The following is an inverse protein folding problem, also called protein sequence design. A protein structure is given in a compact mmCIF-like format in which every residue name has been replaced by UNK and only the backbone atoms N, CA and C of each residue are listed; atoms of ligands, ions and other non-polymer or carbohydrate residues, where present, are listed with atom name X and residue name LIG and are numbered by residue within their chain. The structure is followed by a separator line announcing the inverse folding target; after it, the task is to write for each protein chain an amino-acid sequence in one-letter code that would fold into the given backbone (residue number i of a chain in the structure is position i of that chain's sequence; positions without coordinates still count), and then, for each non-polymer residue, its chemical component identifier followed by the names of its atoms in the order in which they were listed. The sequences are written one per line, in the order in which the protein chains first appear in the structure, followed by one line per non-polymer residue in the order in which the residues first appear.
data_IF_642383610845
#
_entry.id   IF_642383610845
#
_cell.length_a   1.000
_cell.length_b   1.000
_cell.length_c   1.000
_cell.angle_alpha   90.00
_cell.angle_beta   90.00
_cell.angle_gamma   90.00
#
_symmetry.space_group_name_H-M   'P 1'
#
loop_
_entity.id
_entity.type
_entity.pdbx_description
1 polymer ?
#
# COMPACT_ATOMS: atom_id res chain seq x y z
N UNK A 1 15.83 23.44 17.31
CA UNK A 1 14.05 23.44 17.65
C UNK A 1 13.97 24.06 19.07
N UNK A 2 13.07 25.14 19.16
CA UNK A 2 12.09 25.14 20.62
C UNK A 2 11.59 24.08 20.67
N UNK A 3 11.54 23.69 22.76
CA UNK A 3 10.71 22.50 23.25
C UNK A 3 8.99 22.63 23.23
N UNK A 4 8.46 22.27 22.35
CA UNK A 4 7.28 22.64 22.32
C UNK A 4 6.39 21.84 23.81
N UNK A 5 5.26 22.65 24.42
CA UNK A 5 4.60 21.76 25.13
C UNK A 5 4.51 20.72 25.30
N UNK A 6 4.77 20.05 26.89
CA UNK A 6 4.54 18.87 26.69
C UNK A 6 2.89 18.68 27.34
N UNK A 7 1.81 18.23 26.89
CA UNK A 7 0.68 17.82 27.56
C UNK A 7 0.54 16.42 28.20
N UNK A 8 0.12 16.28 29.55
CA UNK A 8 0.41 15.02 30.14
C UNK A 8 -1.19 14.58 30.14
N UNK A 9 -2.04 13.45 29.51
CA UNK A 9 -2.82 12.83 29.27
C UNK A 9 -2.78 11.34 30.46
N UNK A 10 -3.49 11.12 31.57
CA UNK A 10 -3.17 9.98 32.30
C UNK A 10 -1.45 9.91 32.93
N UNK A 11 -1.07 10.62 33.16
CA UNK A 11 0.00 10.74 33.22
C UNK A 11 1.37 10.09 32.05
N UNK A 12 0.79 10.26 30.94
CA UNK A 12 1.77 10.18 29.39
C UNK A 12 2.04 11.33 28.75
N UNK A 13 3.03 11.68 28.72
CA UNK A 13 3.37 13.47 27.76
C UNK A 13 3.24 13.19 26.49
N UNK A 14 2.73 14.39 25.89
CA UNK A 14 1.99 14.20 24.58
C UNK A 14 3.11 15.91 24.47
N UNK A 15 3.76 15.50 22.88
CA UNK A 15 4.38 16.88 22.59
C UNK A 15 3.32 17.45 21.91
N UNK A 16 3.15 18.38 21.60
CA UNK A 16 2.00 19.13 21.15
C UNK A 16 2.01 20.79 20.65
N UNK A 17 2.02 21.30 20.19
CA UNK A 17 2.01 22.39 19.33
C UNK A 17 0.62 23.00 19.72
N UNK A 18 -0.57 23.20 19.97
CA UNK A 18 -1.22 23.51 20.89
C UNK A 18 -2.60 22.51 21.24
N UNK A 19 -3.49 22.78 22.52
CA UNK A 19 -4.36 22.42 23.24
C UNK A 19 -5.43 22.89 23.49
N UNK A 20 -6.76 22.89 23.16
CA UNK A 20 -7.99 22.89 23.16
C UNK A 20 -8.81 21.95 23.90
N UNK A 21 -9.75 22.35 25.00
CA UNK A 21 -10.68 21.52 25.88
C UNK A 21 -11.94 21.74 24.89
N UNK A 22 -13.06 21.18 24.39
CA UNK A 22 -14.04 21.71 24.11
C UNK A 22 -15.00 20.77 24.74
N UNK A 23 -16.25 21.86 25.07
CA UNK A 23 -17.51 21.49 25.11
C UNK A 23 -18.56 20.88 24.21
N UNK A 24 -18.84 19.76 25.10
CA UNK A 24 -19.88 18.62 24.15
C UNK A 24 -20.79 19.43 23.28
N UNK A 25 -21.31 19.10 22.30
CA UNK A 25 -21.92 19.87 20.89
C UNK A 25 -21.39 20.54 20.39
N UNK A 26 -20.28 21.24 20.64
CA UNK A 26 -19.66 22.52 19.94
C UNK A 26 -18.92 21.82 18.75
N UNK A 27 -19.48 22.33 17.61
CA UNK A 27 -19.32 21.78 16.22
C UNK A 27 -17.47 22.18 16.08
N UNK A 28 -16.76 21.77 15.70
CA UNK A 28 -15.06 21.96 15.69
C UNK A 28 -15.02 22.41 13.65
N UNK A 29 -15.08 23.56 13.44
CA UNK A 29 -15.29 23.93 12.32
C UNK A 29 -13.75 24.83 11.93
N UNK A 30 -12.42 24.33 12.13
CA UNK A 30 -11.16 24.70 12.37
C UNK A 30 -10.50 24.27 10.17
N UNK A 31 -10.57 24.84 9.62
CA UNK A 31 -9.91 24.32 8.75
C UNK A 31 -8.51 25.25 8.61
N UNK A 32 -7.03 24.27 8.49
CA UNK A 32 -6.34 24.35 8.37
C UNK A 32 -5.61 23.92 7.30
N UNK A 33 -5.30 25.05 6.66
CA UNK A 33 -5.07 24.83 4.52
C UNK A 33 -3.67 23.88 4.39
N UNK A 34 -3.16 23.61 5.58
CA UNK A 34 -1.58 22.45 5.62
C UNK A 34 -1.73 22.62 7.24
N UNK A 35 -2.20 21.14 7.89
CA UNK A 35 -1.87 21.09 9.18
C UNK A 35 -0.34 21.93 9.82
N UNK A 36 0.81 20.86 10.66
CA UNK A 36 0.79 19.42 11.76
C UNK A 36 1.11 18.74 11.32
N UNK A 37 2.59 18.44 12.00
CA UNK A 37 3.54 16.97 11.87
C UNK A 37 2.91 16.05 12.92
N UNK A 38 2.65 14.72 12.73
CA UNK A 38 2.66 13.94 13.67
C UNK A 38 1.13 13.39 13.86
N UNK A 39 0.28 14.28 13.20
CA UNK A 39 -1.33 14.12 13.18
C UNK A 39 -2.20 14.96 12.02
N UNK A 40 -2.41 14.65 11.45
CA UNK A 40 -3.90 15.66 10.46
C UNK A 40 -2.68 16.99 10.00
N UNK A 41 -1.36 16.57 9.25
CA UNK A 41 -1.30 16.57 8.10
C UNK A 41 -0.88 18.25 7.58
N UNK A 42 0.13 18.58 7.99
CA UNK A 42 1.52 19.25 7.05
C UNK A 42 3.10 18.42 6.93
N UNK A 43 3.28 18.71 5.63
CA UNK A 43 5.37 18.32 5.11
C UNK A 43 5.12 19.54 4.86
N UNK A 44 6.97 19.73 5.19
CA UNK A 44 7.21 20.91 5.03
C UNK A 44 7.77 20.71 3.13
N UNK A 45 7.68 19.57 2.42
CA UNK A 45 7.23 19.50 0.51
C UNK A 45 6.32 19.65 0.68
N UNK A 46 5.81 21.46 0.11
CA UNK A 46 4.92 21.28 -1.02
C UNK A 46 5.41 20.54 -2.68
N UNK A 47 4.91 19.01 -2.27
CA UNK A 47 4.79 18.38 -3.92
C UNK A 47 3.61 18.72 -4.46
N UNK A 48 3.07 19.07 -5.50
CA UNK A 48 1.18 18.90 -5.73
C UNK A 48 0.93 17.63 -5.99
N UNK A 49 2.09 16.83 -6.74
CA UNK A 49 1.47 15.37 -6.94
C UNK A 49 1.47 14.22 -6.05
N UNK A 50 1.30 14.96 -4.70
CA UNK A 50 1.61 13.83 -3.29
C UNK A 50 0.40 14.16 -2.43
N UNK A 51 -0.73 12.66 -2.17
CA UNK A 51 -1.50 12.43 -0.94
C UNK A 51 -0.46 11.87 -0.04
N UNK A 52 -0.77 12.52 1.25
CA UNK A 52 -0.63 11.91 2.36
C UNK A 52 -1.84 11.29 3.55
N UNK A 53 -1.43 9.79 3.57
CA UNK A 53 -2.38 9.34 4.55
C UNK A 53 -1.55 9.06 5.90
N UNK A 54 -2.59 8.17 6.63
CA UNK A 54 -2.06 8.44 8.17
C UNK A 54 -2.28 6.67 8.59
N UNK A 55 -1.50 5.55 8.37
CA UNK A 55 -1.56 4.28 8.51
C UNK A 55 -1.68 4.58 10.18
N UNK A 56 -2.33 2.91 10.50
CA UNK A 56 -2.26 2.59 11.97
C UNK A 56 -3.01 4.13 13.02
N UNK A 57 -4.78 4.03 12.32
CA UNK A 57 -5.46 4.77 13.85
C UNK A 57 -5.98 3.65 14.29
N UNK A 58 -6.11 3.84 15.87
CA UNK A 58 -6.55 3.19 16.48
C UNK A 58 -8.01 3.50 17.12
N UNK A 59 -9.38 2.93 16.50
CA UNK A 59 -9.99 3.47 16.80
C UNK A 59 -11.34 2.85 17.66
N UNK A 60 -10.33 2.18 18.56
CA UNK A 60 -10.94 1.12 19.54
C UNK A 60 -11.33 2.08 20.81
N UNK A 61 -10.90 3.44 20.84
CA UNK A 61 -11.43 4.05 22.48
C UNK A 61 -12.52 5.48 22.15
N UNK A 62 -13.37 5.61 21.36
CA UNK A 62 -14.11 6.72 21.53
C UNK A 62 -14.27 7.57 22.58
N UNK A 63 -14.38 8.87 22.10
CA UNK A 63 -14.36 9.33 21.46
C UNK A 63 -13.02 9.71 20.51
N UNK A 64 -12.32 8.73 20.84
CA UNK A 64 -10.75 9.68 20.29
C UNK A 64 -10.33 8.73 18.85
N UNK A 65 -9.75 9.14 17.94
CA UNK A 65 -9.12 8.74 17.14
C UNK A 65 -7.37 8.97 17.57
N UNK A 66 -6.83 7.87 17.74
CA UNK A 66 -5.20 7.82 18.23
C UNK A 66 -4.56 6.88 17.07
N UNK A 67 -3.61 8.02 16.75
CA UNK A 67 -2.70 7.98 15.75
C UNK A 67 -1.62 7.65 17.05
N UNK A 68 -0.99 6.23 16.38
CA UNK A 68 0.23 5.75 16.75
C UNK A 68 1.46 6.79 15.97
N UNK A 69 2.37 7.29 17.78
CA UNK A 69 3.17 8.16 17.40
C UNK A 69 4.43 7.61 15.81
N UNK A 70 4.49 8.15 14.49
CA UNK A 70 5.01 7.71 13.60
C UNK A 70 6.57 7.91 14.17
N UNK A 71 7.24 6.79 14.13
CA UNK A 71 8.80 6.91 14.01
C UNK A 71 9.30 7.52 12.35
N UNK A 72 9.92 8.68 12.71
CA UNK A 72 10.00 9.31 11.45
C UNK A 72 11.42 9.43 11.15
N UNK A 73 12.25 8.24 10.36
CA UNK A 73 13.63 8.07 9.86
C UNK A 73 13.72 8.49 8.64
N UNK A 74 15.23 9.43 7.69
CA UNK A 74 14.99 10.17 6.55
C UNK A 74 16.07 9.03 6.10
N UNK A 75 15.66 8.24 5.67
CA UNK A 75 16.49 6.59 4.65
C UNK A 75 17.04 6.89 3.58
N UNK A 76 18.30 6.82 3.28
CA UNK A 76 18.89 7.51 2.23
C UNK A 76 18.81 6.14 1.49
N UNK A 77 18.34 5.58 0.60
CA UNK A 77 18.59 4.37 0.03
C UNK A 77 19.66 4.86 -1.33
N UNK A 78 20.29 4.51 -1.56
CA UNK A 78 21.30 4.85 -2.97
C UNK A 78 20.98 4.11 -4.29
N UNK A 79 19.95 3.01 -4.19
CA UNK A 79 19.67 2.50 -5.38
C UNK A 79 17.93 2.40 -5.42
N UNK A 80 17.42 3.00 -4.45
CA UNK A 80 16.11 3.38 -4.72
C UNK A 80 15.07 3.90 -6.09
N UNK A 81 14.79 3.24 -6.96
CA UNK A 81 13.90 4.02 -7.98
C UNK A 81 12.45 4.54 -7.70
N UNK A 82 12.62 6.23 -7.65
CA UNK A 82 11.25 6.34 -6.99
C UNK A 82 9.85 6.39 -8.09
N UNK A 83 10.54 5.62 -10.04
CA UNK A 83 9.59 5.10 -10.23
C UNK A 83 8.99 3.90 -10.24
N UNK A 84 9.01 3.14 -9.26
CA UNK A 84 9.14 1.66 -8.62
C UNK A 84 8.25 1.77 -7.47
N UNK A 85 7.19 1.02 -7.02
CA UNK A 85 6.25 1.21 -5.89
C UNK A 85 7.23 0.12 -4.61
N UNK A 86 6.66 0.76 -3.52
CA UNK A 86 7.31 0.54 -2.50
C UNK A 86 6.38 -0.07 -1.34
N UNK A 87 7.15 -1.55 -1.40
CA UNK A 87 6.48 -2.35 -0.40
C UNK A 87 7.12 -2.64 1.18
N UNK A 88 6.53 -2.43 1.91
CA UNK A 88 6.91 -2.74 3.10
C UNK A 88 6.50 -3.84 4.34
N UNK A 89 7.42 -4.68 5.45
CA UNK A 89 7.13 -5.34 6.22
C UNK A 89 7.92 -5.45 7.37
N UNK A 90 7.70 -6.13 8.53
CA UNK A 90 8.25 -6.26 9.71
C UNK A 90 9.37 -7.76 10.00
N UNK A 91 10.15 -7.59 9.96
CA UNK A 91 10.88 -9.25 10.57
C UNK A 91 11.52 -9.17 12.09
N UNK A 92 11.67 -9.85 13.31
CA UNK A 92 12.29 -9.75 13.94
C UNK A 92 13.60 -11.15 13.84
N UNK A 93 14.63 -10.69 14.63
CA UNK A 93 15.82 -11.56 14.50
C UNK A 93 15.65 -12.70 15.53
N UNK A 94 16.28 -13.55 16.02
CA UNK A 94 16.81 -14.27 16.76
C UNK A 94 17.10 -14.01 18.12
N UNK A 95 17.48 -12.53 18.38
CA UNK A 95 17.65 -12.03 19.77
C UNK A 95 16.71 -11.00 19.97
N UNK A 96 15.42 -10.94 19.29
CA UNK A 96 14.23 -9.75 19.59
C UNK A 96 14.72 -8.85 19.05
N UNK A 97 15.28 -8.44 18.15
CA UNK A 97 15.22 -7.33 17.46
C UNK A 97 13.89 -6.77 16.48
N UNK A 98 13.57 -6.69 16.21
CA UNK A 98 12.54 -5.93 14.70
C UNK A 98 13.26 -4.90 13.97
N UNK A 99 13.47 -5.17 13.17
CA UNK A 99 13.68 -4.62 11.17
C UNK A 99 11.91 -4.33 10.65
N UNK A 100 12.14 -3.17 10.16
CA UNK A 100 11.74 -2.61 8.48
C UNK A 100 12.41 -3.16 7.65
N UNK A 101 12.16 -4.10 6.89
CA UNK A 101 12.19 -4.79 5.54
C UNK A 101 11.47 -3.45 4.13
N UNK A 102 12.21 -2.70 3.47
CA UNK A 102 11.46 -1.75 2.65
C UNK A 102 11.71 -2.36 1.16
N UNK A 103 11.13 -2.65 0.46
CA UNK A 103 11.36 -2.65 -0.92
C UNK A 103 10.90 -2.29 -1.94
N UNK A 104 11.98 -1.90 -3.19
CA UNK A 104 11.81 -1.21 -3.85
C UNK A 104 12.90 -1.50 -5.09
N UNK A 105 11.72 -1.73 -6.40
CA UNK A 105 12.51 -2.00 -7.83
C UNK A 105 13.57 -3.49 -7.58
N UNK A 106 14.64 -4.27 -7.66
CA UNK A 106 14.92 -5.30 -7.43
C UNK A 106 15.48 -5.07 -5.79
N UNK A 107 15.55 -4.31 -5.16
CA UNK A 107 16.20 -3.94 -3.58
C UNK A 107 15.83 -4.38 -2.89
N UNK A 108 15.78 -4.94 -1.51
CA UNK A 108 15.09 -5.14 -0.09
C UNK A 108 16.25 -4.01 0.95
N UNK A 109 15.83 -2.96 1.73
CA UNK A 109 16.56 -2.32 2.49
C UNK A 109 16.06 -3.19 3.75
N UNK A 110 16.83 -3.45 4.64
CA UNK A 110 16.83 -4.11 6.43
C UNK A 110 17.12 -2.63 6.77
N UNK A 111 16.42 -2.26 7.62
CA UNK A 111 16.35 -1.11 8.59
C UNK A 111 16.02 -1.22 9.93
N UNK A 112 17.13 -1.48 11.19
CA UNK A 112 16.95 -1.22 12.17
C UNK A 112 15.64 -0.25 12.60
N UNK A 113 14.59 -0.69 13.45
CA UNK A 113 13.49 0.30 14.04
C UNK A 113 13.78 1.23 15.10
N UNK A 114 15.06 1.39 15.07
CA UNK A 114 15.41 2.14 16.68
C UNK A 114 16.13 2.79 15.83
N UNK A 115 17.28 2.63 15.20
CA UNK A 115 18.58 3.27 14.90
C UNK A 115 17.93 3.87 13.74
N UNK A 116 17.09 3.66 12.98
CA UNK A 116 16.74 4.43 11.47
C UNK A 116 17.62 4.23 10.80
N UNK A 117 18.40 3.53 10.62
CA UNK A 117 19.52 3.17 9.43
C UNK A 117 19.76 2.15 8.82
N UNK A 118 20.01 1.78 7.76
CA UNK A 118 19.98 0.32 7.17
C UNK A 118 21.14 -0.54 7.09
N UNK A 119 20.99 -1.41 7.50
CA UNK A 119 22.06 -2.68 7.89
C UNK A 119 22.21 -3.41 6.39
N UNK A 120 21.63 -4.04 5.97
CA UNK A 120 21.30 -4.60 5.05
C UNK A 120 20.90 -3.86 3.44
N UNK A 121 21.49 -3.67 2.79
CA UNK A 121 21.26 -4.21 0.97
C UNK A 121 21.34 -5.07 0.49
N UNK A 122 20.02 -5.59 0.01
CA UNK A 122 19.65 -6.66 -0.83
C UNK A 122 19.50 -6.56 -2.28
N UNK A 123 20.45 -6.96 -3.18
CA UNK A 123 20.09 -7.25 -4.55
C UNK A 123 19.12 -8.82 -5.14
N UNK A 124 18.33 -8.35 -5.63
CA UNK A 124 17.40 -9.41 -6.12
C UNK A 124 17.79 -10.51 -7.01
N UNK A 125 19.09 -9.39 -7.63
CA UNK A 125 19.54 -9.59 -9.34
C UNK A 125 18.87 -8.85 -10.21
N UNK A 126 19.71 -8.46 -11.20
CA UNK A 126 18.36 -8.12 -12.76
C UNK A 126 17.41 -8.79 -13.33
N UNK A 127 16.88 -7.69 -13.56
CA UNK A 127 15.05 -7.89 -13.88
C UNK A 127 14.03 -8.49 -12.79
N UNK A 128 14.30 -8.60 -11.52
CA UNK A 128 13.61 -8.91 -10.36
C UNK A 128 12.87 -7.09 -10.45
N UNK A 129 11.32 -7.47 -10.03
CA UNK A 129 10.95 -6.09 -9.62
C UNK A 129 10.00 -6.71 -8.15
N UNK A 130 10.46 -6.46 -6.73
CA UNK A 130 9.93 -6.81 -5.90
C UNK A 130 8.37 -5.90 -5.84
N UNK A 131 7.16 -6.83 -5.44
CA UNK A 131 6.23 -6.58 -5.37
C UNK A 131 5.50 -6.85 -3.51
N UNK A 132 4.17 -6.56 -3.56
CA UNK A 132 3.38 -7.29 -2.49
C UNK A 132 4.33 -8.30 -1.71
N UNK A 133 4.77 -8.47 -0.59
CA UNK A 133 5.46 -9.60 0.36
C UNK A 133 3.81 -9.69 1.15
N UNK A 134 4.08 -10.90 1.37
CA UNK A 134 3.36 -11.27 2.66
C UNK A 134 3.81 -12.37 3.45
N UNK A 135 3.36 -12.80 4.47
CA UNK A 135 3.44 -13.95 5.70
C UNK A 135 2.97 -14.94 5.56
N UNK A 136 3.03 -16.11 5.18
CA UNK A 136 2.64 -17.32 5.14
C UNK A 136 3.35 -18.54 5.80
N UNK A 137 2.62 -19.03 6.32
CA UNK A 137 3.50 -20.57 6.97
C UNK A 137 4.71 -20.09 8.14
N UNK A 138 4.56 -18.89 8.68
CA UNK A 138 5.57 -18.27 9.63
C UNK A 138 6.74 -17.82 8.78
N UNK A 139 6.47 -17.87 7.32
CA UNK A 139 7.56 -17.05 6.39
C UNK A 139 7.76 -15.92 5.95
N UNK A 140 7.90 -15.17 5.29
CA UNK A 140 8.11 -13.80 4.39
C UNK A 140 8.19 -14.20 3.15
N UNK A 141 7.19 -14.14 2.52
CA UNK A 141 7.51 -14.31 1.08
C UNK A 141 7.19 -13.17 0.42
N UNK A 142 8.41 -13.37 -0.70
CA UNK A 142 8.64 -12.00 -1.43
C UNK A 142 8.57 -12.04 -2.78
N UNK A 143 7.66 -11.43 -3.47
CA UNK A 143 7.64 -11.35 -5.16
C UNK A 143 8.73 -10.93 -5.61
N UNK A 144 9.37 -11.85 -6.72
CA UNK A 144 9.94 -10.50 -7.49
C UNK A 144 9.69 -10.68 -9.09
N UNK A 145 8.52 -10.60 -9.56
CA UNK A 145 7.69 -10.41 -10.53
C UNK A 145 7.88 -11.45 -11.23
N UNK A 146 7.37 -11.21 -13.21
CA UNK A 146 7.40 -11.82 -13.75
C UNK A 146 8.29 -12.73 -14.16
N UNK A 147 9.62 -12.62 -14.09
CA UNK A 147 10.72 -13.07 -14.72
C UNK A 147 11.72 -14.12 -13.17
N UNK A 148 12.24 -13.42 -12.13
CA UNK A 148 12.63 -14.24 -11.27
C UNK A 148 11.97 -14.92 -10.37
N UNK A 149 12.54 -16.10 -9.80
CA UNK A 149 12.05 -16.29 -8.75
C UNK A 149 11.58 -16.27 -7.24
N UNK A 150 10.44 -16.02 -6.72
CA UNK A 150 10.48 -15.23 -5.39
C UNK A 150 10.97 -15.87 -4.25
N UNK A 151 11.08 -15.42 -3.20
CA UNK A 151 11.91 -15.79 -2.43
C UNK A 151 11.64 -16.00 -1.04
N UNK A 152 11.80 -16.59 -0.35
CA UNK A 152 11.58 -16.87 1.18
C UNK A 152 12.68 -16.68 2.10
N UNK A 153 12.32 -15.31 3.05
CA UNK A 153 13.24 -14.97 3.75
C UNK A 153 13.17 -15.72 5.25
N UNK A 154 14.16 -16.61 5.04
CA UNK A 154 14.21 -17.74 5.97
C UNK A 154 14.73 -17.33 7.17
N UNK A 155 15.66 -16.25 7.58
CA UNK A 155 16.70 -16.23 8.67
C UNK A 155 16.44 -14.54 8.17
N UNK A 156 15.98 -13.60 9.73
CA UNK A 156 16.58 -12.47 9.85
C UNK A 156 18.07 -12.74 10.61
N UNK A 157 19.26 -12.45 10.03
CA UNK A 157 20.10 -12.25 10.57
C UNK A 157 20.34 -10.78 11.98
N UNK A 158 20.92 -11.52 12.98
CA UNK A 158 21.43 -10.58 14.05
C UNK A 158 22.28 -9.16 13.41
N UNK A 159 22.41 -7.94 14.07
CA UNK A 159 23.71 -7.37 14.29
C UNK A 159 24.62 -7.23 13.42
N UNK A 160 25.16 -7.02 12.02
CA UNK A 160 26.33 -7.65 11.21
C UNK A 160 26.68 -9.04 10.59
N UNK A 161 25.17 -10.08 10.56
CA UNK A 161 24.92 -10.93 10.26
C UNK A 161 24.06 -10.85 9.01
N UNK A 162 24.57 -11.10 7.90
CA UNK A 162 23.46 -11.46 6.39
C UNK A 162 22.05 -12.57 7.09
N UNK A 163 21.10 -11.71 6.65
CA UNK A 163 19.80 -12.23 6.16
C UNK A 163 20.36 -13.39 4.82
N UNK A 164 19.28 -14.80 5.48
CA UNK A 164 19.04 -15.75 4.84
C UNK A 164 18.01 -16.00 3.83
N UNK A 165 18.29 -15.99 2.55
CA UNK A 165 17.42 -15.99 1.32
C UNK A 165 17.01 -17.18 0.33
N UNK A 166 16.01 -18.02 0.51
CA UNK A 166 15.86 -19.05 -0.16
C UNK A 166 14.58 -19.22 -1.63
N UNK A 167 15.25 -19.28 -2.51
CA UNK A 167 14.24 -19.34 -3.81
C UNK A 167 13.31 -20.36 -3.53
N UNK A 168 12.19 -20.02 -3.71
CA UNK A 168 10.52 -20.90 -4.39
C UNK A 168 10.83 -20.75 -5.89
N UNK A 169 11.63 -22.10 -5.97
CA UNK A 169 11.68 -22.49 -7.38
C UNK A 169 10.46 -22.71 -8.21
N UNK A 170 10.61 -22.22 -9.53
CA UNK A 170 9.59 -22.15 -10.72
C UNK A 170 8.41 -21.32 -9.73
N UNK A 171 8.66 -20.74 -8.91
CA UNK A 171 7.24 -19.54 -8.32
C UNK A 171 7.69 -17.98 -8.51
N UNK A 172 7.15 -17.61 -9.62
CA UNK A 172 7.31 -16.38 -10.43
C UNK A 172 5.89 -15.45 -9.88
N UNK A 173 6.22 -14.28 -9.43
CA UNK A 173 5.04 -13.75 -9.03
C UNK A 173 5.30 -11.99 -8.88
N UNK A 174 4.41 -10.97 -9.31
CA UNK A 174 4.20 -9.81 -9.13
C UNK A 174 3.96 -9.56 -7.87
N UNK A 175 3.45 -10.07 -6.98
CA UNK A 175 2.45 -9.12 -6.05
C UNK A 175 1.95 -11.10 -4.76
N UNK A 176 1.63 -10.89 -4.21
CA UNK A 176 1.39 -11.88 -3.00
C UNK A 176 0.51 -11.80 -2.32
N UNK A 177 -0.51 -12.65 -1.68
CA UNK A 177 -1.69 -12.43 -0.28
C UNK A 177 -1.95 -13.63 -0.17
N UNK A 178 -2.56 -13.34 1.22
CA UNK A 178 -3.24 -14.68 2.02
C UNK A 178 -4.24 -14.75 2.25
N UNK A 179 -5.02 -15.21 1.96
CA UNK A 179 -6.70 -15.44 2.36
C UNK A 179 -6.99 -16.50 2.75
N UNK A 180 -8.31 -16.71 3.30
CA UNK A 180 -9.00 -18.40 3.87
C UNK A 180 -9.81 -18.55 2.93
N UNK A 181 -10.25 -19.75 2.58
CA UNK A 181 -10.87 -20.60 1.22
C UNK A 181 -11.43 -21.18 2.53
N UNK A 182 -12.58 -21.08 2.99
CA UNK A 182 -13.41 -21.95 4.08
C UNK A 182 -12.52 -22.35 5.26
N UNK A 183 -12.14 -23.50 5.36
CA UNK A 183 -11.32 -24.02 6.19
C UNK A 183 -9.66 -24.12 5.81
N UNK A 184 -9.22 -24.00 4.25
CA UNK A 184 -7.76 -23.38 4.19
C UNK A 184 -7.22 -22.07 4.07
N UNK A 185 -6.47 -22.02 4.88
CA UNK A 185 -5.37 -21.06 4.49
C UNK A 185 -5.10 -21.17 3.32
N UNK A 186 -4.93 -20.10 2.43
CA UNK A 186 -4.19 -19.91 0.78
C UNK A 186 -3.49 -18.77 0.33
N UNK A 187 -2.08 -19.35 -0.26
CA UNK A 187 -1.11 -18.24 -0.91
C UNK A 187 -1.79 -17.98 -2.80
N UNK A 188 -2.23 -16.79 -2.37
CA UNK A 188 -2.42 -16.31 -3.60
C UNK A 188 -1.15 -15.71 -4.60
N UNK A 189 -0.81 -15.89 -5.80
CA UNK A 189 -0.10 -15.03 -6.31
C UNK A 189 -0.89 -14.30 -7.20
N UNK A 190 -0.34 -13.11 -7.60
CA UNK A 190 -0.70 -12.56 -9.44
C UNK A 190 0.97 -12.74 -9.79
N UNK A 191 0.69 -12.77 -10.84
CA UNK A 191 1.41 -13.35 -12.14
C UNK A 191 0.87 -12.68 -13.84
N UNK A 192 1.41 -11.91 -14.36
CA UNK A 192 0.92 -11.32 -15.20
C UNK A 192 0.16 -10.64 -15.18
N UNK A 193 -1.25 -10.88 -16.13
CA UNK A 193 -2.62 -10.69 -15.79
C UNK A 193 -3.35 -11.70 -15.18
N UNK A 194 -2.77 -12.63 -14.78
CA UNK A 194 -2.94 -13.85 -13.93
C UNK A 194 -3.41 -13.80 -12.64
N UNK A 195 -3.86 -14.59 -11.69
CA UNK A 195 -4.47 -15.08 -10.25
C UNK A 195 -4.21 -16.59 -10.39
N UNK A 196 -3.19 -17.28 -9.38
CA UNK A 196 -3.64 -18.13 -9.05
C UNK A 196 -3.40 -18.75 -7.21
N UNK A 197 -3.72 -19.52 -6.67
CA UNK A 197 -4.01 -20.01 -5.15
C UNK A 197 -3.26 -21.03 -5.28
N UNK A 198 -2.92 -21.40 -3.69
CA UNK A 198 -1.70 -22.70 -3.20
C UNK A 198 -1.84 -22.81 -2.05
N UNK A 199 -2.18 -24.44 -1.78
CA UNK A 199 -2.29 -24.27 -0.53
C UNK A 199 -1.00 -24.44 0.62
N UNK A 200 0.07 -24.02 -0.04
CA UNK A 200 1.46 -24.63 0.21
C UNK A 200 2.99 -24.16 0.06
N UNK A 201 2.22 -22.53 -0.73
CA UNK A 201 3.22 -21.70 -1.13
C UNK A 201 4.00 -21.98 -2.01
N UNK A 202 4.03 -23.48 -2.63
CA UNK A 202 4.99 -24.25 -3.33
C UNK A 202 4.34 -24.85 -4.82
N UNK A 203 2.98 -25.30 -4.98
CA UNK A 203 1.97 -25.76 -5.61
C UNK A 203 1.24 -24.85 -5.79
N UNK A 204 1.11 -24.50 -7.37
CA UNK A 204 -0.49 -23.44 -7.50
C UNK A 204 -0.96 -23.92 -8.75
N UNK A 205 -2.25 -23.79 -8.36
CA UNK A 205 -3.49 -24.61 -9.04
C UNK A 205 -3.31 -23.50 -10.55
N UNK A 206 -4.57 -23.88 -11.25
CA UNK A 206 -4.79 -23.05 -12.37
C UNK A 206 -4.88 -21.82 -12.50
N UNK A 207 -4.33 -20.90 -13.42
CA UNK A 207 -3.99 -19.18 -13.70
C UNK A 207 -5.94 -18.72 -13.84
N UNK A 208 -6.30 -17.45 -13.08
CA UNK A 208 -6.97 -16.96 -13.40
C UNK A 208 -7.18 -15.66 -14.14
N UNK A 209 -7.80 -15.81 -15.36
CA UNK A 209 -7.41 -14.35 -16.23
C UNK A 209 -8.29 -12.92 -15.69
N UNK A 210 -7.72 -11.95 -15.15
CA UNK A 210 -8.38 -10.76 -14.46
C UNK A 210 -8.71 -9.37 -15.58
N UNK A 211 -10.03 -9.73 -16.25
CA UNK A 211 -9.91 -8.61 -17.12
C UNK A 211 -8.98 -8.72 -18.34
N UNK A 212 -8.73 -7.27 -18.88
CA UNK A 212 -7.88 -7.53 -20.16
C UNK A 212 -6.45 -7.97 -20.11
N UNK A 213 -5.87 -9.31 -20.64
CA UNK A 213 -4.35 -9.39 -21.01
C UNK A 213 -3.20 -8.19 -20.89
N UNK A 214 -3.84 -7.31 -21.98
CA UNK A 214 -2.98 -6.13 -22.38
C UNK A 214 -2.47 -5.54 -21.13
N UNK A 215 -3.00 -5.54 -19.70
CA UNK A 215 -2.45 -4.76 -18.55
C UNK A 215 -2.09 -5.84 -17.45
N UNK A 216 -0.95 -6.01 -16.51
CA UNK A 216 -0.49 -7.25 -15.91
C UNK A 216 -1.45 -5.98 -14.34
N UNK A 217 -1.31 -7.44 -13.47
CA UNK A 217 -1.65 -6.69 -12.14
C UNK A 217 -0.28 -6.16 -11.45
N UNK A 218 -1.00 -4.89 -11.02
CA UNK A 218 0.20 -4.26 -10.54
C UNK A 218 0.05 -3.89 -8.68
N UNK A 219 -1.18 -4.82 -8.19
CA UNK A 219 -1.14 -5.08 -6.79
C UNK A 219 -2.38 -5.75 -6.41
N UNK A 220 -2.02 -6.65 -5.66
CA UNK A 220 -2.50 -7.92 -4.80
C UNK A 220 -3.19 -8.08 -3.52
N UNK A 221 -4.35 -7.85 -3.10
CA UNK A 221 -5.45 -7.19 -1.82
C UNK A 221 -5.66 -8.17 -1.35
N UNK A 222 -6.12 -8.46 0.17
CA UNK A 222 -7.09 -9.56 0.24
C UNK A 222 -8.02 -7.93 1.74
N UNK A 223 -9.15 -7.73 0.81
CA UNK A 223 -10.45 -6.81 1.74
C UNK A 223 -11.35 -7.59 1.55
N UNK A 224 -11.86 -6.96 3.13
CA UNK A 224 -13.18 -8.27 3.42
C UNK A 224 -13.06 -9.58 3.65
N UNK A 225 -11.99 -10.13 3.52
CA UNK A 225 -11.55 -11.53 3.12
C UNK A 225 -11.56 -12.26 1.81
N UNK A 226 -12.19 -11.21 0.71
CA UNK A 226 -12.15 -11.44 -0.68
C UNK A 226 -10.72 -10.58 -1.06
N UNK A 227 -10.33 -11.58 -2.26
CA UNK A 227 -9.30 -11.32 -3.28
C UNK A 227 -9.92 -10.28 -4.27
N UNK A 228 -8.93 -9.20 -3.89
CA UNK A 228 -8.90 -7.59 -5.09
C UNK A 228 -7.55 -7.58 -5.50
N UNK A 229 -7.10 -8.00 -6.79
CA UNK A 229 -6.26 -7.87 -7.69
C UNK A 229 -6.52 -6.30 -8.14
N UNK A 230 -5.47 -5.47 -8.48
CA UNK A 230 -5.55 -4.19 -8.71
C UNK A 230 -4.67 -4.08 -9.63
N UNK A 231 -5.08 -3.80 -10.81
CA UNK A 231 -4.84 -3.00 -12.15
C UNK A 231 -4.46 -1.60 -12.65
N UNK A 232 -3.77 -1.28 -13.21
CA UNK A 232 -4.03 0.21 -13.97
C UNK A 232 -5.10 0.71 -14.60
N UNK A 233 -6.12 -0.01 -15.41
CA UNK A 233 -7.02 0.12 -15.13
C UNK A 233 -8.69 0.08 -14.04
N UNK A 234 -8.13 -0.27 -12.95
CA UNK A 234 -8.86 -0.14 -11.60
C UNK A 234 -8.42 -1.19 -10.91
N UNK A 235 -9.26 -1.34 -9.75
CA UNK A 235 -9.37 -2.70 -8.54
C UNK A 235 -10.70 -3.59 -9.39
N UNK A 236 -10.60 -4.77 -9.20
CA UNK A 236 -11.76 -5.88 -9.71
C UNK A 236 -11.94 -6.70 -8.15
N UNK A 237 -12.86 -7.36 -8.51
CA UNK A 237 -13.61 -8.69 -7.82
C UNK A 237 -13.66 -9.75 -8.73
N UNK A 238 -13.80 -11.14 -7.92
CA UNK A 238 -14.24 -12.25 -8.73
C UNK A 238 -15.84 -12.58 -8.18
N UNK A 239 -16.64 -13.37 -8.87
CA UNK A 239 -17.70 -13.46 -8.73
C UNK A 239 -17.95 -15.30 -8.17
N UNK A 240 -19.24 -15.55 -7.43
CA UNK A 240 -19.17 -17.04 -6.98
C UNK A 240 -18.80 -17.71 -7.88
N UNK A 241 -18.65 -17.90 -9.42
CA UNK A 241 -18.05 -18.62 -10.50
C UNK A 241 -16.80 -18.74 -10.66
N UNK A 242 -16.35 -17.36 -10.28
CA UNK A 242 -14.40 -16.90 -10.22
C UNK A 242 -14.54 -16.39 -11.82
N UNK A 243 -15.51 -15.22 -12.04
CA UNK A 243 -15.66 -14.55 -13.22
C UNK A 243 -14.66 -13.51 -12.87
N UNK A 244 -13.88 -12.80 -13.31
CA UNK A 244 -13.26 -11.55 -13.16
C UNK A 244 -13.93 -9.79 -13.29
N UNK A 245 -14.50 -9.21 -12.38
CA UNK A 245 -15.50 -8.35 -12.94
C UNK A 245 -14.71 -7.03 -12.00
N UNK A 246 -15.38 -5.77 -12.85
CA UNK A 246 -14.29 -4.66 -12.38
C UNK A 246 -15.06 -4.00 -11.38
N UNK A 247 -14.90 -3.61 -10.16
CA UNK A 247 -15.22 -2.95 -9.37
C UNK A 247 -15.25 -1.17 -9.53
N UNK A 248 -15.05 -0.63 -10.37
CA UNK A 248 -14.93 0.57 -11.49
C UNK A 248 -15.22 0.48 -12.51
N UNK A 249 -15.98 1.10 -13.41
CA UNK A 249 -15.89 0.95 -14.87
C UNK A 249 -15.57 2.22 -15.06
N UNK A 250 -14.44 2.11 -15.72
CA UNK A 250 -13.86 3.61 -16.59
C UNK A 250 -14.27 3.70 -17.60
N UNK A 251 -14.65 4.92 -18.40
CA UNK A 251 -14.92 4.90 -19.71
C UNK A 251 -13.69 5.39 -20.16
N UNK A 252 -13.01 4.60 -20.55
CA UNK A 252 -11.47 4.05 -21.35
C UNK A 252 -10.90 4.20 -20.27
N UNK A 253 -9.58 3.32 -20.82
CA UNK A 253 -8.06 2.99 -20.42
C UNK A 253 -7.31 4.84 -20.40
N UNK A 254 -6.32 5.19 -19.18
CA UNK A 254 -5.55 6.03 -19.74
C UNK A 254 -4.36 6.08 -20.50
N UNK A 255 -3.74 6.88 -21.36
CA UNK A 255 -2.77 6.07 -22.35
C UNK A 255 -1.58 6.47 -21.60
N UNK A 256 -1.54 6.88 -20.24
CA UNK A 256 -0.68 7.45 -19.63
C UNK A 256 -0.14 6.44 -18.74
N UNK A 257 -1.60 5.26 -18.37
CA UNK A 257 -1.39 4.40 -17.33
C UNK A 257 0.00 3.24 -17.83
N UNK A 258 0.93 2.74 -16.70
CA UNK A 258 2.60 2.30 -16.83
C UNK A 258 1.75 0.94 -15.75
N UNK A 259 2.67 -0.14 -16.20
CA UNK A 259 2.18 -1.55 -15.18
C UNK A 259 2.40 -1.37 -13.67
N UNK A 260 2.50 -0.21 -12.80
CA UNK A 260 2.57 -0.34 -11.57
C UNK A 260 1.49 1.31 -10.79
N UNK A 261 0.66 1.53 -12.25
CA UNK A 261 -0.46 2.01 -12.04
C UNK A 261 -1.31 1.23 -10.73
N UNK A 262 -1.67 2.04 -9.89
CA UNK A 262 -2.62 1.30 -8.67
C UNK A 262 -1.64 0.11 -7.85
N UNK A 263 -0.33 0.01 -7.78
CA UNK A 263 0.54 -0.28 -6.77
C UNK A 263 0.61 0.52 -5.47
N UNK A 264 0.72 -0.27 -3.99
CA UNK A 264 0.86 0.72 -2.94
C UNK A 264 -0.50 0.91 -2.80
N UNK A 265 -1.37 -0.04 -3.39
CA UNK A 265 -2.91 0.16 -2.19
C UNK A 265 -2.92 -0.19 -1.18
N UNK A 266 -4.03 -0.35 -0.28
CA UNK A 266 -3.96 -0.83 0.77
C UNK A 266 -5.28 -1.42 1.48
N UNK A 267 -5.50 -2.11 1.72
CA UNK A 267 -6.48 -2.81 2.44
C UNK A 267 -6.70 -2.44 4.48
N UNK A 268 -8.25 -2.12 4.34
CA UNK A 268 -8.35 -1.66 6.18
C UNK A 268 -9.24 -2.14 6.45
N UNK A 269 -9.61 -3.55 7.28
CA UNK A 269 -10.57 -4.30 7.27
C UNK A 269 -11.35 -4.37 6.37
N UNK A 270 -12.69 -3.78 6.20
CA UNK A 270 -14.28 -3.87 5.11
C UNK A 270 -13.65 -2.82 3.66
N UNK A 271 -12.50 -1.59 3.77
CA UNK A 271 -12.39 -0.92 3.22
C UNK A 271 -10.59 -1.12 2.15
N UNK A 272 -10.77 -0.57 0.81
CA UNK A 272 -9.79 -0.69 0.42
C UNK A 272 -9.10 1.05 -0.42
N UNK A 273 -7.95 0.84 -0.06
CA UNK A 273 -7.51 2.67 -0.98
C UNK A 273 -6.89 2.21 -2.50
N UNK A 274 -7.59 2.00 -3.07
CA UNK A 274 -6.97 2.32 -4.69
C UNK A 274 -6.02 3.30 -5.09
N UNK A 275 -4.41 3.69 -5.31
CA UNK A 275 -4.02 4.79 -5.83
C UNK A 275 -3.51 4.59 -7.01
N UNK A 276 -4.60 5.30 -7.81
CA UNK A 276 -4.39 5.27 -9.47
C UNK A 276 -4.11 6.39 -9.79
N UNK A 277 -3.95 6.85 -11.21
CA UNK A 277 -3.74 7.90 -12.29
C UNK A 277 -4.62 8.61 -11.81
N UNK A 278 -5.85 8.15 -11.73
CA UNK A 278 -7.06 9.01 -11.48
C UNK A 278 -7.22 9.27 -10.12
N UNK A 279 -6.40 9.38 -9.27
CA UNK A 279 -6.34 10.27 -7.54
C UNK A 279 -6.69 8.72 -6.97
N UNK A 280 -7.12 9.03 -5.66
CA UNK A 280 -7.18 8.23 -4.25
C UNK A 280 -8.39 7.60 -4.48
N UNK A 281 -8.78 6.25 -4.25
CA UNK A 281 -10.31 6.09 -4.35
C UNK A 281 -10.16 5.08 -2.92
N UNK A 282 -11.46 5.56 -2.57
CA UNK A 282 -11.93 3.97 -1.16
C UNK A 282 -12.95 3.41 -1.66
N UNK A 283 -12.54 2.14 -1.83
CA UNK A 283 -13.44 1.14 -2.18
C UNK A 283 -13.82 0.55 -0.88
N UNK A 284 -14.92 -0.07 -0.82
CA UNK A 284 -16.06 -0.93 -0.47
C UNK A 284 -16.84 -1.82 -1.07
N UNK A 285 -16.58 -3.31 -0.99
CA UNK A 285 -17.63 -4.18 -1.75
C UNK A 285 -17.21 -4.21 -3.36
N UNK A 286 -18.25 -3.85 -3.80
CA UNK A 286 -18.57 -3.60 -5.30
C UNK A 286 -18.62 -2.27 -5.62
N UNK A 287 -18.53 -1.05 -4.55
CA UNK A 287 -18.30 0.21 -4.75
C UNK A 287 -16.89 0.75 -4.49
N UNK A 288 -16.55 1.73 -5.36
CA UNK A 288 -15.74 2.71 -5.04
C UNK A 288 -16.40 4.36 -4.90
N UNK A 289 -15.40 5.18 -4.42
CA UNK A 289 -15.67 6.17 -4.13
C UNK A 289 -14.70 6.95 -3.79
N UNK A 290 -14.17 8.62 -5.12
CA UNK A 290 -12.97 9.00 -5.01
C UNK A 290 -12.75 9.99 -3.44
N UNK A 291 -11.41 9.92 -3.16
CA UNK A 291 -11.10 10.62 -1.98
C UNK A 291 -10.33 11.76 -2.18
N UNK A 292 -11.15 13.24 -2.60
CA UNK A 292 -9.99 14.57 -2.68
C UNK A 292 -11.14 15.55 -3.73
N UNK A 293 -10.33 15.75 -4.53
CA UNK A 293 -11.29 17.33 -5.08
C UNK A 293 -11.84 15.91 -6.80
N UNK A 294 -10.96 15.46 -6.72
CA UNK A 294 -12.01 13.92 -7.55
C UNK A 294 -12.96 13.81 -7.21
N UNK A 295 -13.13 14.01 -5.99
CA UNK A 295 -14.85 13.31 -5.49
C UNK A 295 -16.18 14.60 -5.48
N UNK A 296 -15.38 15.61 -6.12
CA UNK A 296 -16.16 16.91 -6.59
C UNK A 296 -17.13 16.78 -7.89
N UNK A 297 -18.32 16.07 -8.17
CA UNK A 297 -18.47 15.98 -9.76
C UNK A 297 -18.98 17.28 -10.34
N UNK A 298 -18.68 18.42 -10.35
CA UNK A 298 -18.15 19.69 -10.65
C UNK A 298 -16.57 19.91 -11.38
N UNK A 299 -15.69 19.16 -10.61
CA UNK A 299 -14.10 19.24 -10.76
C UNK A 299 -14.03 18.76 -12.32
N UNK A 300 -13.45 19.41 -13.31
CA UNK A 300 -12.76 19.17 -14.26
C UNK A 300 -11.55 19.82 -14.18
N UNK A 301 -10.70 18.86 -14.47
CA UNK A 301 -9.44 18.79 -14.69
C UNK A 301 -8.86 19.47 -15.78
N UNK A 302 -9.44 20.18 -16.63
CA UNK A 302 -9.42 20.76 -17.65
C UNK A 302 -7.94 21.44 -18.28
N UNK A 303 -7.59 21.86 -17.13
CA UNK A 303 -6.02 22.60 -17.51
C UNK A 303 -4.69 21.92 -17.80
N UNK A 304 -5.07 20.33 -18.03
CA UNK A 304 -3.95 19.41 -18.75
C UNK A 304 -4.02 18.87 -19.49
N UNK A 305 -5.47 19.14 -19.95
CA UNK A 305 -5.62 18.01 -21.45
C UNK A 305 -5.31 18.90 -22.55
N UNK A 306 -5.24 20.11 -22.94
CA UNK A 306 -5.04 21.29 -24.08
C UNK A 306 -6.22 20.83 -25.29
N UNK A 307 -7.37 20.25 -24.65
CA UNK A 307 -8.26 19.39 -25.24
C UNK A 307 -9.90 20.30 -24.36
N UNK A 308 -10.68 20.89 -25.56
CA UNK A 308 -11.82 21.07 -25.05
C UNK A 308 -12.70 19.65 -25.28
N UNK A 309 -12.79 19.38 -23.56
CA UNK A 309 -13.92 18.22 -23.56
C UNK A 309 -14.98 18.55 -24.09
N UNK A 310 -15.67 17.77 -25.11
CA UNK A 310 -16.69 18.55 -25.99
C UNK A 310 -18.06 18.02 -25.29
N UNK A 311 -17.90 17.01 -24.40
CA UNK A 311 -19.24 16.75 -23.66
C UNK A 311 -19.93 17.39 -22.58
N UNK A 312 -19.55 18.38 -21.90
CA UNK A 312 -19.57 18.74 -20.66
C UNK A 312 -20.74 20.06 -21.24
N UNK A 313 -21.64 19.94 -22.17
CA UNK A 313 -22.67 21.19 -22.19
C UNK A 313 -23.28 21.70 -20.97
N UNK A 314 -22.57 23.27 -20.63
CA UNK A 314 -22.76 23.49 -19.30
C UNK A 314 -24.09 24.45 -19.86
N UNK A 315 -25.48 24.02 -19.95
CA UNK A 315 -26.90 25.27 -19.62
C UNK A 315 -26.48 26.28 -18.61
N UNK A 316 -26.49 28.29 -18.70
CA UNK A 316 -26.15 28.73 -18.24
C UNK A 316 -27.53 28.72 -16.97
#
# INVERSE_FOLDING_TARGET
MAKLPDVSINAVGYPCDAWEVVQQGRTLSRSFTKGFIRGMGQFPLDDPRRYYHCVNADPTAAPWVRVRPQLDFDIVATNADPLKPVYAFLAEDGGGTDYAYILNDRYGYKVDIVAGVIDETKDFAANSVCGRPVLFEGNMRIPLGDTNDAQTLTTVGIPAAADTYTAITGIKARHFAALQDKTVANFARARLHNVSLSADASSFGSEFEVGDSSLKISDLLVVAGELMPVKPDGPWSFDADGNSLPIIETVGRSLLADEYDGSDSHGHGAYAYWAGSAGLWRVLGDRATPIGAESDPAWVNAANLGVAAPFLGVSN
#
